data_IF_799951921047
#
_entry.id   IF_799951921047
#
_cell.length_a   1.000
_cell.length_b   1.000
_cell.length_c   1.000
_cell.angle_alpha   90.00
_cell.angle_beta   90.00
_cell.angle_gamma   90.00
#
_symmetry.space_group_name_H-M   'P 1'
#
loop_
_entity.id
_entity.type
_entity.pdbx_description
1 polymer ?
#
# COMPACT_ATOMS: atom_id res chain seq x y z
N UNK A 1 5.16 13.62 -21.99
CA UNK A 1 5.02 12.46 -22.48
C UNK A 1 5.95 11.26 -21.27
N UNK A 2 6.44 12.14 -20.59
CA UNK A 2 7.46 11.06 -19.35
C UNK A 2 6.85 10.02 -18.59
N UNK A 3 5.60 10.83 -17.90
CA UNK A 3 4.44 10.51 -16.93
C UNK A 3 4.25 9.04 -17.31
N UNK A 4 3.44 9.11 -18.58
CA UNK A 4 2.33 7.89 -19.47
C UNK A 4 2.49 6.71 -19.05
N UNK A 5 3.94 6.27 -19.25
CA UNK A 5 4.39 4.71 -19.31
C UNK A 5 4.45 4.32 -17.88
N UNK A 6 4.94 5.29 -16.78
CA UNK A 6 4.71 4.67 -15.51
C UNK A 6 3.44 4.51 -14.88
N UNK A 7 2.47 5.50 -15.02
CA UNK A 7 1.16 5.67 -15.12
C UNK A 7 0.49 4.25 -15.54
N UNK A 8 0.55 3.96 -16.84
CA UNK A 8 0.04 2.84 -17.31
C UNK A 8 0.60 1.26 -16.63
N UNK A 9 1.84 1.37 -16.55
CA UNK A 9 2.59 0.36 -15.84
C UNK A 9 1.91 0.05 -14.49
N UNK A 10 1.06 1.32 -13.66
CA UNK A 10 0.96 1.18 -12.26
C UNK A 10 -0.54 0.66 -12.85
N UNK A 11 -1.47 1.14 -13.69
CA UNK A 11 -3.18 0.57 -13.41
C UNK A 11 -2.87 -1.12 -13.80
N UNK A 12 -1.67 -1.73 -14.98
CA UNK A 12 -1.44 -3.11 -15.06
C UNK A 12 -1.35 -3.85 -13.84
N UNK A 13 -0.23 -3.36 -12.75
CA UNK A 13 0.12 -3.94 -11.89
C UNK A 13 -1.08 -3.95 -10.86
N UNK A 14 -1.79 -2.65 -10.09
CA UNK A 14 -2.84 -2.54 -9.10
C UNK A 14 -4.09 -3.79 -9.74
N UNK A 15 -4.00 -3.57 -11.03
CA UNK A 15 -5.28 -4.77 -11.35
C UNK A 15 -4.99 -6.22 -11.09
N UNK A 16 -3.67 -6.36 -11.40
CA UNK A 16 -3.12 -7.70 -10.74
C UNK A 16 -3.44 -8.08 -9.77
N UNK A 17 -3.23 -6.68 -8.49
CA UNK A 17 -3.36 -7.10 -7.70
C UNK A 17 -4.95 -6.91 -6.38
N UNK A 18 -5.51 -6.22 -7.65
CA UNK A 18 -6.91 -6.22 -7.44
C UNK A 18 -7.79 -7.91 -7.49
N UNK A 19 -7.39 -8.19 -8.80
CA UNK A 19 -7.71 -9.48 -8.94
C UNK A 19 -7.31 -10.59 -7.79
N UNK A 20 -6.05 -10.28 -7.53
CA UNK A 20 -5.56 -11.45 -6.71
C UNK A 20 -6.66 -10.89 -5.54
N UNK A 21 -6.45 -9.98 -4.47
CA UNK A 21 -7.27 -9.58 -3.42
C UNK A 21 -8.67 -10.14 -3.41
N UNK A 22 -9.10 -10.37 -4.78
CA UNK A 22 -11.13 -10.65 -4.75
C UNK A 22 -11.49 -12.17 -4.73
N UNK A 23 -10.15 -12.96 -4.88
CA UNK A 23 -9.94 -14.27 -5.18
C UNK A 23 -10.07 -15.16 -3.33
N UNK A 24 -9.02 -14.14 -2.42
CA UNK A 24 -9.05 -14.32 -1.18
C UNK A 24 -9.82 -13.97 -0.57
N UNK A 25 -10.04 -15.21 0.31
CA UNK A 25 -11.02 -15.04 1.99
C UNK A 25 -10.21 -14.25 2.86
N UNK A 26 -9.90 -12.79 2.83
CA UNK A 26 -8.88 -12.54 3.75
C UNK A 26 -9.44 -12.91 5.44
N UNK A 27 -8.35 -12.83 6.11
CA UNK A 27 -9.02 -12.56 7.73
C UNK A 27 -7.87 -11.42 7.76
N UNK A 28 -8.62 -10.41 8.47
CA UNK A 28 -7.91 -9.06 8.96
C UNK A 28 -7.53 -9.16 9.97
N UNK A 29 -6.14 -9.00 10.04
CA UNK A 29 -5.44 -9.24 11.11
C UNK A 29 -5.25 -7.91 12.11
N UNK A 30 -5.68 -8.12 13.32
CA UNK A 30 -5.29 -7.15 13.96
C UNK A 30 -3.87 -6.17 14.31
N UNK A 31 -2.88 -7.00 13.69
CA UNK A 31 -1.62 -5.67 13.49
C UNK A 31 -1.13 -6.21 12.24
N UNK A 32 -1.41 -5.93 11.17
CA UNK A 32 -1.31 -5.42 9.76
C UNK A 32 0.14 -5.05 9.68
N UNK A 33 1.21 -4.31 10.42
CA UNK A 33 2.49 -4.34 9.94
C UNK A 33 3.52 -5.59 10.38
N UNK A 34 2.88 -6.18 11.00
CA UNK A 34 3.29 -7.75 11.64
C UNK A 34 3.28 -8.60 10.06
N UNK A 35 2.24 -8.57 9.46
CA UNK A 35 1.92 -9.13 8.25
C UNK A 35 2.68 -8.87 7.10
N UNK A 36 2.62 -7.60 6.74
CA UNK A 36 3.60 -7.24 5.81
C UNK A 36 4.93 -7.01 6.06
N UNK A 37 5.46 -7.31 7.43
CA UNK A 37 7.00 -7.35 7.10
C UNK A 37 7.27 -9.24 7.08
N UNK A 38 6.57 -10.12 7.15
CA UNK A 38 6.61 -11.87 6.69
C UNK A 38 6.55 -11.38 5.57
N UNK A 39 5.63 -10.62 4.43
CA UNK A 39 5.65 -10.51 3.36
C UNK A 39 6.55 -10.04 2.51
N UNK A 40 7.84 -8.79 3.74
CA UNK A 40 8.87 -8.70 2.93
C UNK A 40 9.60 -9.55 2.49
N UNK A 41 9.58 -10.58 3.92
CA UNK A 41 10.72 -11.48 3.86
C UNK A 41 10.73 -13.01 2.60
N UNK A 42 9.25 -12.86 2.32
CA UNK A 42 8.95 -13.28 1.38
C UNK A 42 8.97 -13.22 -0.41
N UNK A 43 9.64 -11.86 -0.12
CA UNK A 43 9.16 -10.76 -1.67
C UNK A 43 8.28 -11.19 -1.96
N UNK A 44 6.77 -10.77 -1.16
CA UNK A 44 5.93 -10.94 -1.84
C UNK A 44 4.76 -9.75 -2.20
N UNK A 45 5.41 -9.65 -2.96
CA UNK A 45 4.96 -7.60 -3.28
C UNK A 45 3.32 -7.56 -3.34
N UNK A 46 2.58 -8.51 -3.73
CA UNK A 46 0.96 -8.43 -3.79
C UNK A 46 0.42 -8.27 -2.82
N UNK A 47 0.86 -9.48 -2.04
CA UNK A 47 0.07 -9.24 -0.49
C UNK A 47 0.42 -7.57 0.03
N UNK A 48 1.96 -6.81 -0.03
CA UNK A 48 2.28 -6.14 0.68
C UNK A 48 1.14 -4.91 -0.02
N UNK A 49 1.02 -5.11 -1.45
CA UNK A 49 0.24 -4.06 -1.65
C UNK A 49 -1.29 -4.03 -1.31
N UNK A 50 -2.00 -5.59 -0.56
CA UNK A 50 -3.10 -5.63 -0.65
C UNK A 50 -3.64 -5.24 1.03
N UNK A 51 -2.43 -5.69 1.58
CA UNK A 51 -2.27 -5.57 3.34
C UNK A 51 -2.51 -4.26 3.46
N UNK A 52 -1.68 -3.26 2.39
CA UNK A 52 -1.35 -1.87 2.87
C UNK A 52 -3.13 -1.22 2.11
N UNK A 53 -3.70 -1.58 1.31
CA UNK A 53 -5.08 -1.24 1.17
C UNK A 53 -6.13 -1.55 2.44
N UNK A 54 -5.64 -2.75 2.61
CA UNK A 54 -6.97 -3.26 3.77
C UNK A 54 -6.81 -2.07 5.14
N UNK A 55 -5.70 -2.00 5.54
CA UNK A 55 -5.06 -0.87 6.39
C UNK A 55 -5.80 0.22 5.99
N UNK A 56 -5.90 1.19 4.95
CA UNK A 56 -6.42 2.06 4.34
C UNK A 56 -8.16 2.11 4.31
N UNK A 57 -8.65 1.10 4.32
CA UNK A 57 -10.20 1.03 4.29
C UNK A 57 -10.35 0.43 5.85
N UNK A 58 -9.41 -0.20 6.92
CA UNK A 58 -9.81 -0.39 8.59
C UNK A 58 -9.74 1.45 8.87
N UNK A 59 -8.79 2.23 8.82
CA UNK A 59 -8.70 3.84 9.01
C UNK A 59 -10.07 3.93 8.66
N UNK A 60 -10.72 4.20 8.07
CA UNK A 60 -11.51 4.95 6.94
C UNK A 60 -12.78 4.38 7.87
N UNK A 61 -13.12 2.80 7.66
CA UNK A 61 -14.61 2.56 8.60
C UNK A 61 -14.80 2.75 10.11
N UNK A 62 -13.60 3.62 10.86
CA UNK A 62 -13.09 3.21 12.39
C UNK A 62 -14.11 2.30 13.13
N UNK A 63 -13.60 1.16 12.39
CA UNK A 63 -14.28 0.08 12.95
C UNK A 63 -13.45 -1.41 12.81
N UNK A 64 -12.67 -1.94 13.62
CA UNK A 64 -11.88 -2.81 13.12
C UNK A 64 -12.36 -3.95 14.06
N UNK A 65 -12.84 -4.46 14.48
CA UNK A 65 -13.00 -5.63 15.49
C UNK A 65 -13.98 -6.74 14.70
N UNK A 66 -15.04 -6.16 13.66
CA UNK A 66 -15.89 -7.26 13.52
C UNK A 66 -15.76 -7.30 11.89
N UNK A 67 -14.96 -8.48 11.15
CA UNK A 67 -15.39 -8.45 10.04
C UNK A 67 -16.66 -8.91 9.06
N UNK A 68 -17.47 -9.28 9.77
CA UNK A 68 -18.85 -10.05 9.30
C UNK A 68 -19.48 -8.97 8.94
N UNK A 69 -19.67 -7.73 8.48
CA UNK A 69 -21.09 -7.00 7.93
C UNK A 69 -20.50 -5.83 6.91
N UNK A 70 -19.56 -5.65 6.42
CA UNK A 70 -18.95 -5.33 5.50
C UNK A 70 -18.97 -6.03 4.07
N UNK A 71 -20.20 -5.45 2.87
CA UNK A 71 -20.52 -6.01 1.76
C UNK A 71 -19.24 -6.09 0.96
N UNK A 72 -19.23 -7.42 -0.09
CA UNK A 72 -18.11 -7.05 -0.62
C UNK A 72 -17.49 -6.13 -1.95
N UNK A 73 -18.88 -5.58 -2.25
CA UNK A 73 -19.11 -4.43 -2.73
C UNK A 73 -18.25 -3.22 -2.46
N UNK A 74 -18.31 -3.35 -0.91
CA UNK A 74 -18.73 -1.89 -0.54
C UNK A 74 -16.58 -1.97 -0.48
N UNK A 75 -16.30 -2.92 0.44
CA UNK A 75 -14.81 -3.14 0.20
C UNK A 75 -14.29 -3.07 -1.21
N UNK A 76 -15.00 -3.48 -2.07
CA UNK A 76 -14.44 -3.06 -4.05
C UNK A 76 -14.26 -1.54 -3.85
N UNK A 77 -15.46 -1.36 -3.72
CA UNK A 77 -15.64 0.30 -4.43
C UNK A 77 -14.57 1.26 -3.47
N UNK A 78 -14.07 0.84 -1.91
CA UNK A 78 -13.11 1.37 -1.33
C UNK A 78 -11.80 1.14 -1.56
N UNK A 79 -11.13 -0.02 -2.17
CA UNK A 79 -9.91 -0.57 -2.54
C UNK A 79 -9.75 0.02 -3.84
N UNK A 80 -10.65 0.53 -4.89
CA UNK A 80 -10.32 1.48 -5.86
C UNK A 80 -10.07 2.61 -5.69
N UNK A 81 -11.23 3.62 -4.73
CA UNK A 81 -10.68 4.49 -4.54
C UNK A 81 -9.32 4.76 -3.41
N UNK A 82 -8.67 3.48 -3.09
CA UNK A 82 -7.54 3.79 -2.28
C UNK A 82 -6.46 3.80 -3.64
N UNK A 83 -6.73 2.85 -4.18
CA UNK A 83 -5.48 2.61 -5.37
C UNK A 83 -5.72 4.40 -6.44
N UNK A 84 -6.76 4.74 -6.24
CA UNK A 84 -6.60 6.04 -7.16
C UNK A 84 -6.38 7.12 -6.21
N UNK A 85 -6.73 6.92 -5.07
CA UNK A 85 -5.58 7.94 -4.10
C UNK A 85 -4.02 7.92 -4.30
N UNK A 86 -3.62 6.56 -4.35
CA UNK A 86 -2.32 6.59 -3.96
C UNK A 86 -1.56 6.31 -5.27
N UNK A 87 -2.70 6.10 -6.03
CA UNK A 87 -1.59 6.32 -8.15
C UNK A 87 -1.72 7.69 -8.18
N UNK A 88 -2.71 8.78 -7.82
CA UNK A 88 -2.43 10.36 -7.94
C UNK A 88 -1.07 11.12 -6.81
N UNK A 89 -0.97 10.43 -6.18
CA UNK A 89 0.59 10.53 -4.95
C UNK A 89 1.46 9.96 -5.88
N UNK A 90 1.18 8.87 -6.28
CA UNK A 90 2.41 8.23 -7.25
C UNK A 90 3.12 9.49 -8.27
N UNK A 91 2.09 9.82 -9.21
CA UNK A 91 1.77 10.42 -9.86
C UNK A 91 2.49 12.02 -9.95
N UNK A 92 1.98 12.74 -8.94
CA UNK A 92 2.46 13.89 -8.08
C UNK A 92 4.11 13.65 -7.86
N UNK A 93 4.67 12.85 -6.84
CA UNK A 93 5.84 12.66 -6.62
C UNK A 93 6.72 12.61 -7.41
N UNK A 94 6.31 11.04 -8.57
CA UNK A 94 7.13 10.67 -9.40
C UNK A 94 7.75 11.60 -10.28
N UNK A 95 6.71 12.83 -11.02
CA UNK A 95 7.28 13.93 -11.20
C UNK A 95 7.87 15.02 -10.70
N UNK A 96 8.23 15.08 -9.56
CA UNK A 96 8.64 15.28 -8.20
C UNK A 96 10.38 15.22 -8.25
N UNK A 97 10.55 13.90 -8.33
CA UNK A 97 11.96 12.72 -8.30
C UNK A 97 12.35 12.15 -9.45
N UNK A 98 11.74 13.08 -10.41
CA UNK A 98 12.04 12.73 -12.35
C UNK A 98 11.97 11.21 -12.05
N UNK A 99 11.47 10.36 -11.38
CA UNK A 99 11.59 8.71 -11.66
C UNK A 99 12.43 8.32 -10.46
N UNK A 100 12.70 8.76 -10.00
CA UNK A 100 14.04 8.16 -9.10
C UNK A 100 13.82 6.62 -8.82
N UNK A 101 12.89 6.47 -8.47
CA UNK A 101 12.69 4.40 -7.89
C UNK A 101 13.09 3.86 -9.28
N UNK A 102 13.50 4.20 -10.49
CA UNK A 102 13.73 3.51 -11.72
C UNK A 102 15.29 2.80 -11.35
N UNK A 103 16.05 3.98 -10.37
CA UNK A 103 17.22 4.00 -10.27
C UNK A 103 17.25 2.69 -8.71
N UNK A 104 16.78 2.42 -8.08
CA UNK A 104 16.70 2.03 -6.90
C UNK A 104 16.48 0.49 -6.96
N UNK A 105 17.50 0.18 -6.28
CA UNK A 105 17.55 -1.57 -6.07
C UNK A 105 16.47 -1.72 -5.18
N UNK A 106 15.80 -3.34 -5.61
CA UNK A 106 15.28 -3.92 -4.40
C UNK A 106 15.03 -3.95 -3.04
N UNK A 107 15.81 -4.39 -2.56
CA UNK A 107 16.57 -4.03 -1.71
C UNK A 107 16.39 -2.48 -0.87
N UNK A 108 16.75 -1.54 -1.66
CA UNK A 108 16.31 -0.19 -1.45
C UNK A 108 15.12 0.43 -1.25
N UNK A 109 14.36 -0.30 -2.16
CA UNK A 109 12.82 -0.81 -1.87
C UNK A 109 12.37 -1.27 -0.60
N UNK A 110 12.69 -2.37 -0.38
CA UNK A 110 12.43 -3.16 0.98
C UNK A 110 12.64 -1.59 2.04
N UNK A 111 14.23 -1.34 2.03
CA UNK A 111 14.50 -0.69 3.08
C UNK A 111 13.43 0.57 3.22
N UNK A 112 12.87 1.09 2.33
CA UNK A 112 12.05 2.27 2.40
C UNK A 112 10.70 1.72 3.14
N UNK A 113 10.05 1.05 2.25
CA UNK A 113 9.02 -0.01 2.67
C UNK A 113 9.19 -0.37 4.65
N UNK A 114 9.99 -0.96 4.85
CA UNK A 114 10.42 -0.81 6.36
C UNK A 114 10.76 0.47 7.20
N UNK A 115 11.05 1.18 6.67
CA UNK A 115 11.03 2.51 7.39
C UNK A 115 9.64 3.37 7.51
N UNK A 116 8.99 2.86 6.52
CA UNK A 116 7.31 3.43 6.94
C UNK A 116 6.45 2.30 8.01
N UNK A 117 6.72 1.31 7.58
CA UNK A 117 5.98 0.31 9.09
C UNK A 117 6.84 0.91 10.48
N UNK A 118 7.75 1.12 10.37
CA UNK A 118 8.60 1.46 11.56
C UNK A 118 8.27 2.72 12.25
N UNK A 119 7.57 3.24 11.14
CA UNK A 119 7.21 5.22 11.51
C UNK A 119 5.97 4.65 12.10
N UNK A 120 4.69 3.66 11.57
CA UNK A 120 3.19 3.72 11.67
C UNK A 120 3.56 2.81 13.17
N UNK A 121 4.28 1.55 13.34
CA UNK A 121 4.11 1.22 14.79
C UNK A 121 5.08 2.15 15.96
N UNK A 122 5.74 3.28 15.78
CA UNK A 122 5.59 4.42 16.28
C UNK A 122 4.84 5.23 16.56
N UNK A 123 3.71 5.90 15.53
CA UNK A 123 2.77 5.77 16.20
C UNK A 123 1.89 6.07 16.35
N UNK A 124 1.56 4.25 16.99
CA UNK A 124 0.80 3.86 17.34
C UNK A 124 0.89 3.34 18.56
N UNK A 125 1.98 3.36 19.40
CA UNK A 125 2.42 3.52 20.43
C UNK A 125 2.58 4.94 21.30
N UNK A 126 2.18 6.31 20.20
CA UNK A 126 1.87 7.66 21.19
C UNK A 126 0.90 8.04 20.45
N UNK A 127 -0.39 7.25 20.23
CA UNK A 127 -1.49 7.88 19.74
C UNK A 127 -2.56 8.88 20.04
N UNK A 128 -1.99 9.05 21.71
CA UNK A 128 -2.09 10.45 21.97
C UNK A 128 -1.55 11.97 21.81
N UNK A 129 -0.39 11.39 21.46
CA UNK A 129 0.34 13.10 20.96
C UNK A 129 0.60 13.31 19.51
N UNK A 130 -0.48 12.46 18.73
CA UNK A 130 -0.13 12.48 17.08
C UNK A 130 -1.53 13.22 16.76
N UNK A 131 -1.54 14.79 16.43
CA UNK A 131 -2.76 15.37 15.86
C UNK A 131 -3.01 14.83 14.30
N UNK A 132 -4.02 14.32 13.90
CA UNK A 132 -4.56 14.00 12.74
C UNK A 132 -3.44 12.36 12.64
N UNK A 133 -3.35 11.60 13.34
CA UNK A 133 -3.11 10.53 13.71
C UNK A 133 -3.78 9.52 12.00
N UNK A 134 -4.69 9.35 12.47
CA UNK A 134 -5.47 8.45 10.92
C UNK A 134 -5.08 8.98 9.32
N UNK A 135 -4.81 10.08 9.36
CA UNK A 135 -4.10 10.82 7.70
C UNK A 135 -3.58 10.46 8.02
N UNK A 136 -2.17 10.81 8.88
CA UNK A 136 -0.49 10.44 8.77
C UNK A 136 -0.25 8.81 8.58
N UNK A 137 -0.84 7.83 9.21
CA UNK A 137 -0.85 6.40 9.36
C UNK A 137 -1.21 6.09 7.80
N UNK A 138 -2.24 6.23 7.33
CA UNK A 138 -2.84 6.25 5.63
C UNK A 138 -1.77 6.54 5.32
N UNK A 139 -1.62 7.60 5.42
CA UNK A 139 -0.10 8.21 3.99
C UNK A 139 1.07 7.32 4.20
N UNK A 140 1.44 6.17 5.00
CA UNK A 140 2.56 5.99 4.98
C UNK A 140 2.10 4.30 4.08
N UNK A 141 0.72 4.13 4.81
CA UNK A 141 0.39 2.81 3.92
C UNK A 141 0.13 3.00 2.52
N UNK A 142 -0.35 4.83 2.42
CA UNK A 142 -0.19 4.84 0.64
C UNK A 142 1.63 5.02 -0.15
N UNK A 143 2.62 4.99 0.92
CA UNK A 143 3.86 4.77 0.79
C UNK A 143 4.36 3.83 0.79
N UNK A 144 4.47 2.99 0.95
CA UNK A 144 3.94 1.58 1.12
C UNK A 144 3.83 0.68 -0.33
N UNK A 145 2.62 1.07 -0.38
CA UNK A 145 1.76 0.14 -1.61
C UNK A 145 2.60 0.48 -2.77
N UNK A 146 3.12 2.38 -2.82
CA UNK A 146 3.32 2.69 -3.83
C UNK A 146 5.07 2.37 -4.09
N UNK A 147 5.55 1.99 -3.10
CA UNK A 147 6.62 1.12 -3.46
C UNK A 147 7.06 -0.18 -3.90
N UNK A 148 5.85 -0.80 -3.39
CA UNK A 148 5.54 -2.25 -3.74
C UNK A 148 4.97 -2.55 -5.22
N UNK A 149 4.45 -1.39 -5.57
CA UNK A 149 4.26 -1.53 -7.13
C UNK A 149 5.23 -1.17 -7.37
N UNK A 150 6.50 -0.74 -7.62
CA UNK A 150 7.35 0.11 -8.12
C UNK A 150 8.22 -1.32 -8.22
N UNK A 151 7.96 -2.16 -6.93
CA UNK A 151 9.25 -3.44 -6.73
C UNK A 151 8.09 -4.61 -7.61
N UNK A 152 7.11 -4.29 -8.08
CA UNK A 152 6.40 -5.57 -9.12
C UNK A 152 6.54 -4.86 -10.71
N UNK A 153 6.62 -3.46 -10.71
CA UNK A 153 6.58 -3.07 -11.93
C UNK A 153 8.70 -3.69 -12.29
N UNK A 154 9.36 -3.55 -11.55
CA UNK A 154 10.60 -4.05 -11.88
C UNK A 154 10.98 -4.80 -12.22
N UNK A 155 10.25 -6.36 -11.63
CA UNK A 155 10.40 -7.33 -11.22
C UNK A 155 9.77 -8.07 -13.14
N UNK A 156 8.89 -7.35 -13.56
CA UNK A 156 8.08 -7.61 -14.35
C UNK A 156 8.87 -6.96 -16.08
N UNK A 157 9.84 -5.82 -15.66
CA UNK A 157 10.78 -4.90 -16.19
C UNK A 157 11.70 -5.20 -16.52
N UNK A 158 12.60 -6.64 -16.44
CA UNK A 158 14.13 -6.26 -15.40
C UNK A 158 15.13 -5.13 -16.52
#
# INVERSE_FOLDING_TARGET
MKNNKTSMQYDVISNECRTHFLKKKFLIPKKLCNYILIQIDQNNWIEIVNYSVLAGIMIQQKKIDSMLSVSATIIIDVYDQYIKKAKSLMEKKNSDYEEAWKYMSISSIKDLIMQKIFRIQGMEKRFYEVENYAYKVQDNYIDILNYAIFALIKMKNP
#
